data_IF_104279785245
#
_entry.id   IF_104279785245
#
_cell.length_a   1.000
_cell.length_b   1.000
_cell.length_c   1.000
_cell.angle_alpha   90.00
_cell.angle_beta   90.00
_cell.angle_gamma   90.00
#
_symmetry.space_group_name_H-M   'P 1'
#
loop_
_entity.id
_entity.type
_entity.pdbx_description
1 polymer ?
#
# COMPACT_ATOMS: atom_id res chain seq x y z
N UNK A 1 -17.24 39.95 -8.30
CA UNK A 1 -17.34 38.23 -8.62
C UNK A 1 -16.08 38.16 -8.90
N UNK A 2 -15.19 37.48 -8.22
CA UNK A 2 -14.25 37.23 -9.01
C UNK A 2 -14.02 35.50 -9.56
N UNK A 3 -14.07 35.23 -10.80
CA UNK A 3 -13.86 33.76 -11.00
C UNK A 3 -12.91 33.26 -10.29
N UNK A 4 -13.23 31.68 -10.15
CA UNK A 4 -12.67 30.47 -9.45
C UNK A 4 -11.69 30.19 -10.64
N UNK A 5 -10.36 30.31 -10.18
CA UNK A 5 -9.18 29.89 -10.73
C UNK A 5 -9.24 28.54 -10.91
N UNK A 6 -9.57 28.24 -12.45
CA UNK A 6 -10.06 27.00 -12.40
C UNK A 6 -8.79 26.18 -12.05
N UNK A 7 -8.20 24.95 -11.47
CA UNK A 7 -6.78 24.47 -11.02
C UNK A 7 -6.33 23.81 -12.29
N UNK A 8 -4.78 23.59 -12.36
CA UNK A 8 -4.46 23.43 -13.73
C UNK A 8 -4.61 21.75 -13.90
N UNK A 9 -5.22 21.35 -14.77
CA UNK A 9 -5.03 19.64 -15.17
C UNK A 9 -3.70 19.18 -14.63
N UNK A 10 -3.85 18.11 -13.74
CA UNK A 10 -2.29 17.72 -13.38
C UNK A 10 -1.91 16.96 -14.81
N UNK A 11 -0.58 16.88 -15.12
CA UNK A 11 0.44 16.45 -15.95
C UNK A 11 -0.29 14.55 -15.92
N UNK A 12 -0.63 14.14 -17.05
CA UNK A 12 -0.72 12.69 -16.43
C UNK A 12 0.71 11.96 -16.08
N UNK A 13 2.17 12.63 -16.80
CA UNK A 13 3.25 12.05 -16.15
C UNK A 13 4.16 11.86 -15.28
N UNK A 14 3.73 12.77 -14.20
CA UNK A 14 4.11 13.03 -13.17
C UNK A 14 4.09 12.33 -12.16
N UNK A 15 5.38 11.77 -11.65
CA UNK A 15 5.20 10.61 -10.19
C UNK A 15 4.45 11.61 -9.08
N UNK A 16 3.10 11.25 -8.34
CA UNK A 16 2.10 11.55 -7.74
C UNK A 16 2.55 11.29 -6.28
N UNK A 17 2.41 12.07 -5.25
CA UNK A 17 2.93 11.74 -3.84
C UNK A 17 1.49 11.26 -3.37
N UNK A 18 1.43 9.85 -2.89
CA UNK A 18 -0.04 9.23 -2.71
C UNK A 18 0.24 9.05 -0.89
N UNK A 19 -1.01 9.45 -0.11
CA UNK A 19 -1.01 9.27 1.55
C UNK A 19 -1.63 8.18 1.42
N UNK A 20 -0.95 7.18 2.30
CA UNK A 20 -1.81 5.89 2.78
C UNK A 20 -1.76 5.79 4.12
N UNK A 21 -2.44 4.62 4.64
CA UNK A 21 -2.75 4.10 6.20
C UNK A 21 -2.45 2.97 5.89
N UNK A 22 -1.76 2.11 6.97
CA UNK A 22 -1.68 0.95 7.36
C UNK A 22 -1.18 0.89 8.57
N UNK A 23 -2.29 -0.31 9.40
CA UNK A 23 -2.16 -0.18 10.87
C UNK A 23 -2.06 0.94 11.85
N UNK A 24 -3.12 1.65 11.28
CA UNK A 24 -3.03 3.22 11.79
C UNK A 24 -1.76 4.05 11.54
N UNK A 25 -0.59 4.09 11.16
CA UNK A 25 0.30 4.43 10.30
C UNK A 25 -0.25 5.38 9.20
N UNK A 26 -0.07 6.82 9.15
CA UNK A 26 -0.03 7.41 7.93
C UNK A 26 1.42 7.37 7.22
N UNK A 27 1.69 7.48 5.82
CA UNK A 27 2.67 7.58 5.38
C UNK A 27 2.45 7.92 4.08
N UNK A 28 3.24 8.73 3.06
CA UNK A 28 3.68 9.33 2.46
C UNK A 28 4.40 8.24 0.99
N UNK A 29 4.06 8.08 -0.18
CA UNK A 29 4.99 7.09 -0.89
C UNK A 29 4.88 8.01 -2.11
N UNK A 30 5.76 7.43 -2.92
CA UNK A 30 6.11 7.94 -4.50
C UNK A 30 4.95 6.83 -5.25
N UNK A 31 4.02 7.66 -6.03
CA UNK A 31 3.46 6.85 -6.65
C UNK A 31 4.25 6.79 -8.44
N UNK A 32 4.71 5.92 -9.04
CA UNK A 32 4.92 6.28 -10.71
C UNK A 32 3.30 6.85 -11.32
N UNK A 33 3.54 7.45 -12.37
CA UNK A 33 2.24 7.71 -13.10
C UNK A 33 1.94 6.48 -14.26
N UNK A 34 0.76 6.20 -13.45
CA UNK A 34 -0.03 4.62 -14.66
C UNK A 34 -0.25 3.56 -13.29
N UNK A 35 0.77 3.75 -12.33
CA UNK A 35 0.50 2.86 -10.87
C UNK A 35 -0.44 3.15 -9.82
N UNK A 36 -1.42 3.89 -10.12
CA UNK A 36 -2.31 4.39 -8.84
C UNK A 36 -2.79 3.11 -8.62
N UNK A 37 -4.20 2.38 -9.77
CA UNK A 37 -4.42 1.54 -9.10
C UNK A 37 -3.69 -0.13 -8.82
N UNK A 38 -2.24 -0.14 -9.45
CA UNK A 38 -1.40 -1.43 -8.84
C UNK A 38 -1.28 -1.23 -7.29
N UNK A 39 -0.77 0.28 -6.55
CA UNK A 39 -0.47 0.77 -5.68
C UNK A 39 -1.65 0.43 -4.80
N UNK A 40 -2.86 0.81 -5.27
CA UNK A 40 -4.79 0.94 -4.30
C UNK A 40 -4.98 -0.88 -4.30
N UNK A 41 -4.66 -1.55 -4.71
CA UNK A 41 -4.63 -3.34 -4.99
C UNK A 41 -3.75 -3.53 -4.02
N UNK A 42 -2.44 -3.35 -3.81
CA UNK A 42 -1.35 -3.73 -2.98
C UNK A 42 -1.66 -3.47 -1.59
N UNK A 43 -2.60 -1.90 -1.46
CA UNK A 43 -2.90 -1.47 -0.41
C UNK A 43 -3.89 -2.29 0.64
N UNK A 44 -4.87 -2.66 -0.25
CA UNK A 44 -6.10 -3.67 0.17
C UNK A 44 -5.24 -4.77 0.21
N UNK A 45 -4.73 -5.68 -0.54
CA UNK A 45 -4.19 -6.35 -0.12
C UNK A 45 -3.57 -6.81 1.23
N UNK A 46 -2.28 -5.63 1.25
CA UNK A 46 -2.12 -5.67 2.08
C UNK A 46 -2.96 -5.60 4.21
N UNK A 47 -4.15 -4.53 3.69
CA UNK A 47 -4.85 -4.30 5.10
C UNK A 47 -5.86 -5.74 4.82
N UNK A 48 -6.04 -6.11 4.38
CA UNK A 48 -6.86 -7.94 4.60
C UNK A 48 -5.39 -8.72 5.23
N UNK A 49 -4.57 -8.63 4.87
CA UNK A 49 -3.38 -9.80 5.45
C UNK A 49 -3.41 -9.15 7.04
N UNK A 50 -3.30 -7.82 6.94
CA UNK A 50 -3.44 -7.23 8.27
C UNK A 50 -4.38 -7.92 9.43
N UNK A 51 -5.49 -7.75 8.97
CA UNK A 51 -6.95 -7.89 9.72
C UNK A 51 -7.18 -9.43 9.94
N UNK A 52 -6.61 -10.31 8.67
CA UNK A 52 -6.68 -11.35 8.77
C UNK A 52 -5.29 -12.10 9.75
N UNK A 53 -4.04 -11.64 10.10
CA UNK A 53 -3.53 -12.23 10.76
C UNK A 53 -4.05 -11.38 12.54
N UNK A 54 -4.12 -12.68 13.12
CA UNK A 54 -4.60 -12.35 14.52
C UNK A 54 -3.51 -11.14 15.43
N UNK A 55 -4.07 -10.36 14.92
CA UNK A 55 -3.77 -8.80 15.65
C UNK A 55 -4.71 -8.92 16.87
N UNK A 56 -3.55 -8.85 18.15
CA UNK A 56 -3.74 -8.77 19.37
C UNK A 56 -3.21 -7.81 20.15
N UNK A 57 -4.23 -6.29 20.02
CA UNK A 57 -3.35 -5.18 20.48
C UNK A 57 -2.89 -5.64 21.94
N UNK A 58 -1.76 -5.51 22.36
CA UNK A 58 -1.09 -5.92 23.63
C UNK A 58 -0.44 -7.01 23.74
N UNK A 59 -0.85 -7.69 22.98
CA UNK A 59 0.42 -9.12 22.79
C UNK A 59 1.26 -9.24 21.45
N UNK A 60 1.26 -8.07 20.08
CA UNK A 60 2.03 -8.21 19.37
C UNK A 60 1.79 -7.08 19.17
N UNK A 61 3.32 -6.25 18.79
CA UNK A 61 3.67 -4.48 18.11
C UNK A 61 2.75 -4.56 16.80
N UNK A 62 2.66 -3.51 16.13
CA UNK A 62 2.84 -3.38 14.92
C UNK A 62 3.51 -3.96 14.13
N UNK A 63 5.14 -3.65 14.49
CA UNK A 63 6.16 -4.39 13.96
C UNK A 63 6.42 -5.40 13.35
N UNK A 64 5.80 -6.36 14.75
CA UNK A 64 6.14 -7.67 14.82
C UNK A 64 5.14 -8.15 13.81
N UNK A 65 3.86 -7.83 13.82
CA UNK A 65 2.76 -7.93 12.93
C UNK A 65 2.83 -7.85 11.41
N UNK A 66 3.73 -6.58 11.10
CA UNK A 66 4.29 -6.58 9.80
C UNK A 66 5.54 -6.80 9.60
N UNK A 67 6.32 -7.47 10.37
CA UNK A 67 7.40 -8.27 10.25
C UNK A 67 6.69 -10.01 9.74
N UNK A 68 5.83 -10.42 10.45
CA UNK A 68 4.95 -11.72 9.78
C UNK A 68 4.74 -11.58 8.20
N UNK A 69 3.80 -10.35 8.01
CA UNK A 69 2.79 -10.33 6.75
C UNK A 69 3.94 -10.62 5.73
N UNK A 70 4.83 -9.69 5.96
CA UNK A 70 6.40 -9.67 5.10
C UNK A 70 6.43 -10.89 4.53
N UNK A 71 6.93 -11.52 5.78
CA UNK A 71 7.58 -13.06 5.60
C UNK A 71 6.76 -14.02 4.92
N UNK A 72 5.22 -13.74 4.94
CA UNK A 72 4.54 -14.25 4.08
C UNK A 72 4.68 -13.51 2.81
N UNK A 73 4.24 -13.14 2.86
CA UNK A 73 4.07 -12.41 1.07
C UNK A 73 5.65 -12.86 0.68
N UNK A 74 7.06 -12.80 1.20
CA UNK A 74 8.31 -13.19 0.16
C UNK A 74 8.05 -14.63 -0.05
N UNK A 75 7.58 -15.51 1.14
CA UNK A 75 7.32 -16.99 0.50
C UNK A 75 6.39 -17.05 -0.67
N UNK A 76 4.94 -16.16 -0.36
CA UNK A 76 4.35 -16.43 -1.24
C UNK A 76 4.52 -16.14 -2.98
N UNK A 77 5.49 -14.93 -2.92
CA UNK A 77 6.40 -14.73 -4.12
C UNK A 77 7.47 -15.48 -4.60
N UNK A 78 7.50 -16.37 -3.66
CA UNK A 78 9.09 -17.52 -4.25
C UNK A 78 7.87 -18.77 -4.15
N UNK A 79 7.27 -18.73 -4.13
CA UNK A 79 6.00 -19.88 -4.76
C UNK A 79 5.74 -19.70 -6.09
N UNK A 80 5.33 -18.57 -5.89
CA UNK A 80 4.88 -18.23 -7.15
C UNK A 80 6.14 -18.33 -8.45
N UNK A 81 6.93 -18.18 -7.90
CA UNK A 81 8.02 -18.04 -9.10
C UNK A 81 8.69 -19.36 -9.62
N UNK A 82 8.64 -20.29 -8.66
CA UNK A 82 8.99 -21.74 -8.19
C UNK A 82 7.91 -22.28 -9.46
N UNK A 83 6.48 -21.81 -9.41
CA UNK A 83 5.08 -22.36 -10.73
C UNK A 83 5.54 -21.96 -11.60
N UNK A 84 6.10 -20.79 -12.25
CA UNK A 84 6.25 -20.60 -14.00
C UNK A 84 7.62 -21.27 -14.26
N UNK A 85 8.03 -21.89 -13.55
CA UNK A 85 9.60 -22.95 -14.04
C UNK A 85 8.76 -24.43 -14.62
#
# INVERSE_FOLDING_TARGET
MYPKAQKPAANPNKPKQLTIAVLGRHMKISCPAGQEEKLQAALTELESRVSNTRYQPGVHGAEDVLLMIALNLCNELLEAKKSDE
#
